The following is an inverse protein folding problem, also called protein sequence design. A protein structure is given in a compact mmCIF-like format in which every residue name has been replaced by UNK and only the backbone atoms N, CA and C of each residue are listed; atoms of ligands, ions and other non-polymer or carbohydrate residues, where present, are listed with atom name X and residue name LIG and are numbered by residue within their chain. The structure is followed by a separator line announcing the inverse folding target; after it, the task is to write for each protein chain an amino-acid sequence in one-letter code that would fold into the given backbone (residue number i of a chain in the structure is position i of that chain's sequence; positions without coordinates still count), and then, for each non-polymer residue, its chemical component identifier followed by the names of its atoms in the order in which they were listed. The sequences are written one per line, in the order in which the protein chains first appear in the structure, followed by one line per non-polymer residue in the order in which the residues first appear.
data_IF_130839262246
#
_entry.id   IF_130839262246
#
_cell.length_a   1.000
_cell.length_b   1.000
_cell.length_c   1.000
_cell.angle_alpha   90.00
_cell.angle_beta   90.00
_cell.angle_gamma   90.00
#
_symmetry.space_group_name_H-M   'P 1'
#
loop_
_entity.id
_entity.type
_entity.pdbx_description
1 polymer ?
#
# COMPACT_ATOMS: atom_id res chain seq x y z
N UNK A 1 -9.28 1.59 -11.39
CA UNK A 1 -10.50 1.23 -10.18
C UNK A 1 -10.60 0.32 -10.95
N UNK A 2 -11.17 -1.13 -10.15
CA UNK A 2 -11.67 -2.41 -10.20
C UNK A 2 -13.02 -2.41 -9.90
N UNK A 3 -13.93 -2.49 -11.30
CA UNK A 3 -15.56 -2.67 -11.78
C UNK A 3 -16.17 -4.05 -11.32
N UNK A 4 -14.98 -4.72 -10.50
CA UNK A 4 -15.87 -5.63 -9.81
C UNK A 4 -15.41 -6.38 -8.53
N UNK A 5 -14.22 -5.17 -8.22
CA UNK A 5 -14.25 -5.40 -6.63
C UNK A 5 -15.24 -5.00 -5.81
N UNK A 6 -15.57 -5.84 -4.15
CA UNK A 6 -15.97 -5.00 -3.22
C UNK A 6 -16.05 -3.64 -2.94
N UNK A 7 -16.72 -2.41 -2.59
CA UNK A 7 -16.40 -1.17 -2.14
C UNK A 7 -15.24 -1.29 -1.24
N UNK A 8 -14.66 -0.47 -0.95
CA UNK A 8 -13.44 -0.53 -0.02
C UNK A 8 -13.37 -0.48 1.35
N UNK A 9 -14.96 -0.08 1.84
CA UNK A 9 -15.48 -0.64 2.80
C UNK A 9 -15.91 -2.02 3.53
N UNK A 10 -16.22 -2.65 2.70
CA UNK A 10 -16.45 -4.32 2.38
C UNK A 10 -15.36 -5.00 2.43
N UNK A 11 -14.22 -4.37 1.97
CA UNK A 11 -12.98 -5.00 2.03
C UNK A 11 -12.60 -5.10 3.48
N UNK A 12 -12.03 -3.93 3.92
CA UNK A 12 -11.96 -3.27 5.39
C UNK A 12 -12.87 -4.42 6.47
N UNK A 13 -14.14 -4.13 6.14
CA UNK A 13 -14.95 -5.65 7.15
C UNK A 13 -14.38 -6.61 6.46
N UNK A 14 -13.96 -6.82 5.13
CA UNK A 14 -13.52 -8.79 5.82
C UNK A 14 -12.23 -8.89 6.21
N UNK A 15 -11.16 -7.94 6.35
CA UNK A 15 -9.55 -7.69 7.09
C UNK A 15 -10.27 -7.50 8.39
N UNK A 16 -10.98 -6.53 8.82
CA UNK A 16 -11.27 -6.74 10.31
C UNK A 16 -11.99 -8.61 10.89
N UNK A 17 -12.66 -8.50 10.36
CA UNK A 17 -13.37 -10.17 10.59
C UNK A 17 -12.11 -11.63 10.43
N UNK A 18 -11.43 -10.97 9.90
CA UNK A 18 -10.32 -12.26 9.49
C UNK A 18 -9.19 -11.99 10.86
N UNK A 19 -9.15 -10.72 11.21
CA UNK A 19 -7.90 -10.67 12.11
C UNK A 19 -9.08 -10.80 13.60
N UNK A 20 -9.92 -10.77 13.98
CA UNK A 20 -10.78 -11.08 14.86
C UNK A 20 -10.97 -12.44 15.32
N UNK A 21 -10.72 -13.29 14.03
CA UNK A 21 -10.81 -14.57 13.96
C UNK A 21 -9.19 -15.03 14.09
N UNK A 22 -8.47 -14.37 14.78
CA UNK A 22 -6.49 -14.73 15.01
C UNK A 22 -5.97 -14.59 13.72
N UNK A 23 -6.68 -14.51 12.41
CA UNK A 23 -5.87 -14.46 10.70
C UNK A 23 -4.83 -12.97 10.88
N UNK A 24 -3.71 -13.46 10.63
CA UNK A 24 -2.55 -12.57 10.46
C UNK A 24 -2.85 -11.94 9.21
N UNK A 25 -3.22 -10.93 9.01
CA UNK A 25 -3.83 -9.94 7.55
C UNK A 25 -2.47 -9.07 7.71
N UNK A 26 -2.13 -8.61 6.13
CA UNK A 26 -2.00 -7.38 6.05
C UNK A 26 -2.60 -6.19 4.79
N UNK A 27 -2.31 -5.45 5.07
CA UNK A 27 -2.90 -4.30 3.89
C UNK A 27 -1.89 -3.84 2.69
N UNK A 28 -2.26 -4.50 1.22
CA UNK A 28 -1.49 -3.85 0.66
C UNK A 28 -2.15 -2.32 -0.46
N UNK A 29 -1.70 -1.50 0.38
CA UNK A 29 -2.05 0.29 0.10
C UNK A 29 -0.86 0.29 -1.75
N UNK A 30 -1.43 -0.22 -2.91
CA UNK A 30 -0.81 -0.03 -3.72
C UNK A 30 -2.13 -0.15 -4.51
N UNK A 31 -1.90 0.93 -5.50
CA UNK A 31 -1.05 2.29 -5.98
C UNK A 31 -1.99 3.56 -5.39
N UNK A 32 -0.81 4.32 -4.82
CA UNK A 32 -1.07 5.64 -4.70
C UNK A 32 -0.94 6.44 -6.18
N UNK A 33 -1.64 7.27 -5.76
CA UNK A 33 -1.74 8.20 -6.94
C UNK A 33 -1.91 9.60 -6.32
N UNK A 34 -1.55 10.81 -7.16
CA UNK A 34 -1.86 12.14 -6.77
C UNK A 34 -3.38 12.59 -7.18
N UNK A 35 -4.03 13.18 -6.64
CA UNK A 35 -3.37 14.52 -5.32
C UNK A 35 -3.06 13.94 -4.17
N UNK A 36 -3.31 12.58 -3.61
CA UNK A 36 -3.22 12.45 -2.47
C UNK A 36 -2.06 13.12 -1.49
N UNK A 37 -2.37 13.88 -0.20
CA UNK A 37 -1.87 14.55 0.36
C UNK A 37 -1.74 14.07 1.89
N UNK A 38 -0.85 14.61 2.96
CA UNK A 38 -0.70 14.17 4.25
C UNK A 38 -1.95 14.14 4.57
N UNK A 39 -3.20 14.72 4.69
CA UNK A 39 -4.20 14.12 5.25
C UNK A 39 -5.35 13.41 4.47
N UNK A 40 -4.86 13.01 3.14
CA UNK A 40 -5.41 11.17 2.54
C UNK A 40 -4.57 10.50 3.56
N UNK A 41 -3.62 10.41 3.62
CA UNK A 41 -2.70 9.17 4.34
C UNK A 41 -3.40 9.32 5.47
N UNK A 42 -3.16 10.38 6.02
CA UNK A 42 -3.41 10.38 7.93
C UNK A 42 -5.10 9.19 8.07
N UNK A 43 -6.46 10.21 7.04
CA UNK A 43 -7.09 9.27 6.95
C UNK A 43 -7.46 7.69 6.33
N UNK A 44 -6.89 7.72 5.70
CA UNK A 44 -6.47 5.94 5.37
C UNK A 44 -5.65 5.27 6.44
N UNK A 45 -4.58 5.66 6.88
CA UNK A 45 -3.65 5.05 7.83
C UNK A 45 -4.31 4.63 8.84
N UNK A 46 -5.02 6.06 9.29
CA UNK A 46 -6.33 5.76 10.51
C UNK A 46 -7.43 4.35 10.62
N UNK A 47 -7.82 4.21 9.38
CA UNK A 47 -8.63 3.06 9.04
C UNK A 47 -8.10 1.50 9.15
N UNK A 48 -6.55 1.63 9.13
CA UNK A 48 -5.69 0.69 8.78
C UNK A 48 -5.41 0.33 10.40
N UNK A 49 -5.09 1.97 11.14
CA UNK A 49 -4.95 1.38 12.61
C UNK A 49 -5.98 1.02 13.54
N UNK A 50 -7.30 0.98 12.82
CA UNK A 50 -8.12 0.65 13.69
C UNK A 50 -8.47 -0.99 13.23
N UNK A 51 -7.61 -1.56 12.49
CA UNK A 51 -7.92 -3.00 12.20
C UNK A 51 -6.98 -3.85 13.66
N UNK A 52 -6.32 -3.04 14.62
CA UNK A 52 -4.97 -3.52 15.03
C UNK A 52 -3.78 -3.28 14.96
N UNK A 53 -2.71 -4.31 15.16
CA UNK A 53 -1.48 -4.08 14.79
C UNK A 53 -1.32 -4.90 13.35
N UNK A 54 -1.16 -4.02 12.29
CA UNK A 54 -1.03 -4.86 11.17
C UNK A 54 0.01 -3.84 10.21
N UNK A 55 0.83 -4.81 9.39
CA UNK A 55 1.40 -4.54 8.25
C UNK A 55 1.01 -3.89 7.03
N UNK A 56 1.55 -2.80 6.23
CA UNK A 56 0.70 -1.97 5.10
C UNK A 56 2.29 -2.58 4.50
N UNK A 57 1.81 -2.48 3.27
CA UNK A 57 3.02 -2.49 1.90
C UNK A 57 2.44 -1.06 1.22
N UNK A 58 3.12 -0.06 0.72
CA UNK A 58 2.78 1.20 0.05
C UNK A 58 4.05 1.15 -1.17
N UNK A 59 3.22 1.18 -2.87
CA UNK A 59 3.74 1.06 -3.60
C UNK A 59 3.11 2.72 -4.19
N UNK A 60 3.65 2.95 -4.90
CA UNK A 60 3.32 4.69 -5.45
C UNK A 60 3.25 4.03 -7.25
N UNK A 61 2.40 5.04 -8.31
CA UNK A 61 1.87 4.37 -9.18
C UNK A 61 3.12 4.44 -9.97
N UNK A 62 3.16 3.23 -10.97
CA UNK A 62 3.50 2.89 -12.16
C UNK A 62 3.58 3.02 -13.32
N UNK A 63 3.66 4.17 -13.88
CA UNK A 63 3.02 4.64 -15.08
C UNK A 63 3.17 3.47 -16.40
N UNK A 64 3.86 2.26 -16.31
CA UNK A 64 4.45 1.60 -16.84
C UNK A 64 3.54 0.24 -16.91
N UNK A 65 2.77 0.18 -15.75
CA UNK A 65 1.52 -0.51 -15.72
C UNK A 65 0.90 -1.03 -16.20
N UNK A 66 -0.26 -1.93 -16.55
CA UNK A 66 -1.54 -2.03 -18.02
C UNK A 66 -2.32 -1.47 -17.15
N UNK A 67 -2.61 -1.24 -15.56
CA UNK A 67 -3.77 -0.43 -15.29
C UNK A 67 -3.63 0.94 -15.11
N UNK A 68 -2.48 1.65 -15.51
CA UNK A 68 -2.43 2.55 -15.13
C UNK A 68 -3.49 3.49 -16.56
N UNK A 69 -3.34 2.97 -17.30
CA UNK A 69 -4.15 3.56 -18.57
C UNK A 69 -5.70 3.33 -18.14
N UNK A 70 -5.78 2.42 -16.98
CA UNK A 70 -7.70 2.54 -16.78
C UNK A 70 -7.93 3.54 -15.55
N UNK A 71 -6.63 3.76 -14.69
CA UNK A 71 -6.86 4.76 -13.91
C UNK A 71 -7.00 6.03 -14.07
N UNK A 72 -6.17 6.22 -15.63
CA UNK A 72 -6.67 7.69 -16.10
C UNK A 72 -7.60 7.37 -16.96
N UNK A 73 -8.20 6.85 -17.33
CA UNK A 73 -9.62 6.60 -18.46
C UNK A 73 -10.59 6.47 -16.78
N UNK A 74 -10.32 6.05 -16.00
CA UNK A 74 -11.75 6.24 -14.91
C UNK A 74 -11.77 7.37 -13.75
N UNK A 75 -10.47 8.50 -14.30
CA UNK A 75 -10.67 9.61 -13.53
C UNK A 75 -10.70 10.63 -14.86
N UNK A 76 -10.89 10.78 -15.86
CA UNK A 76 -11.36 11.07 -16.86
C UNK A 76 -12.80 11.14 -16.90
N UNK A 77 -13.68 9.45 -16.81
CA UNK A 77 -14.45 9.03 -16.68
C UNK A 77 -15.96 10.00 -15.59
N UNK A 78 -14.58 10.41 -14.58
CA UNK A 78 -15.73 10.78 -12.86
C UNK A 78 -15.22 12.15 -13.39
N UNK A 79 -14.68 13.04 -13.97
CA UNK A 79 -14.40 14.42 -14.07
C UNK A 79 -13.44 14.61 -13.10
N UNK A 80 -11.83 13.82 -12.45
CA UNK A 80 -11.51 14.57 -11.60
C UNK A 80 -10.29 14.89 -12.76
N UNK A 81 -10.27 16.15 -13.13
CA UNK A 81 -9.05 16.55 -14.14
C UNK A 81 -8.00 16.85 -13.18
N UNK A 82 -8.05 17.01 -12.37
CA UNK A 82 -6.42 17.57 -11.53
C UNK A 82 -5.48 15.83 -11.74
N UNK A 83 -6.53 14.78 -10.91
CA UNK A 83 -6.04 13.65 -10.95
C UNK A 83 -5.61 13.65 -12.38
N UNK A 84 -6.25 13.59 -13.74
CA UNK A 84 -5.74 13.49 -14.81
C UNK A 84 -4.83 14.33 -15.25
N UNK A 85 -4.53 15.44 -14.99
CA UNK A 85 -3.52 16.36 -15.11
C UNK A 85 -2.17 15.76 -14.58
N UNK A 86 -2.13 14.96 -12.99
CA UNK A 86 -1.11 14.55 -12.53
C UNK A 86 -0.22 12.77 -13.23
N UNK A 87 -1.49 12.68 -13.30
CA UNK A 87 -0.87 10.97 -13.57
C UNK A 87 -0.59 11.35 -15.16
N UNK A 88 -1.35 12.00 -16.12
CA UNK A 88 -0.32 12.55 -17.82
C UNK A 88 1.20 13.15 -17.21
N UNK A 89 1.24 13.88 -16.19
CA UNK A 89 2.67 14.62 -15.73
C UNK A 89 3.80 13.13 -15.52
N UNK A 90 2.90 12.43 -15.08
CA UNK A 90 3.60 10.96 -13.70
C UNK A 90 4.25 10.37 -15.44
N UNK A 91 3.39 10.35 -16.11
CA UNK A 91 3.68 9.58 -17.61
C UNK A 91 4.22 9.90 -18.53
N UNK A 92 4.82 11.13 -19.22
CA UNK A 92 5.11 12.25 -20.26
C UNK A 92 6.75 12.38 -19.28
N UNK A 93 6.90 12.32 -18.16
CA UNK A 93 7.94 13.04 -17.75
C UNK A 93 8.48 11.83 -16.36
N UNK A 94 9.51 11.72 -16.80
CA UNK A 94 10.55 10.09 -16.27
C UNK A 94 10.72 10.95 -14.43
N UNK A 95 11.71 12.64 -14.88
CA UNK A 95 11.91 13.22 -13.73
C UNK A 95 11.03 13.44 -12.74
N UNK A 96 9.78 13.73 -13.11
CA UNK A 96 8.52 14.09 -12.72
C UNK A 96 8.04 12.80 -11.96
N UNK A 97 7.88 11.50 -12.14
CA UNK A 97 7.83 10.27 -11.78
C UNK A 97 8.53 10.05 -10.74
N UNK A 98 9.69 10.49 -10.71
CA UNK A 98 10.44 9.98 -9.97
C UNK A 98 10.73 11.06 -8.21
N UNK A 99 10.31 12.27 -8.74
CA UNK A 99 10.18 13.57 -8.01
C UNK A 99 8.53 12.82 -7.18
N UNK A 100 7.59 12.33 -8.08
CA UNK A 100 6.20 12.45 -7.03
C UNK A 100 6.25 11.44 -6.19
N UNK A 101 7.17 9.78 -7.12
CA UNK A 101 7.30 8.76 -5.85
C UNK A 101 8.22 9.20 -4.89
N UNK A 102 8.87 9.28 -4.70
CA UNK A 102 9.86 10.34 -3.39
C UNK A 102 8.99 11.23 -2.82
N UNK A 103 8.07 12.08 -3.33
CA UNK A 103 7.13 12.64 -2.69
C UNK A 103 6.01 11.34 -1.78
N UNK A 104 5.43 11.00 -2.41
CA UNK A 104 4.84 9.73 -1.77
C UNK A 104 5.31 8.36 -0.81
N UNK A 105 6.01 8.42 -1.08
CA UNK A 105 7.07 7.46 0.02
C UNK A 105 7.14 7.91 1.15
N UNK A 106 7.92 9.23 0.87
CA UNK A 106 8.25 10.08 2.32
C UNK A 106 7.20 10.51 2.67
N UNK A 107 6.47 10.99 2.80
CA UNK A 107 4.45 11.43 2.93
C UNK A 107 4.28 10.39 3.88
N UNK A 108 3.89 9.15 2.90
CA UNK A 108 3.57 7.69 4.08
C UNK A 108 4.11 7.89 5.13
N UNK A 109 5.40 7.74 5.26
CA UNK A 109 6.19 7.06 6.05
C UNK A 109 6.62 8.39 7.22
N UNK A 110 6.39 9.61 6.62
CA UNK A 110 6.16 10.65 8.20
C UNK A 110 4.58 10.72 8.50
N UNK A 111 4.17 10.86 8.07
CA UNK A 111 2.83 10.09 8.66
C UNK A 111 2.33 8.62 9.23
N UNK A 112 2.71 7.61 8.87
CA UNK A 112 2.80 6.30 9.50
C UNK A 112 3.51 6.39 11.12
N UNK A 113 4.73 7.54 11.14
CA UNK A 113 5.27 7.45 12.45
C UNK A 113 4.05 8.14 14.13
N UNK A 114 2.47 8.43 13.34
CA UNK A 114 1.57 9.05 14.06
C UNK A 114 1.38 8.31 14.58
N UNK A 115 1.28 6.52 14.10
CA UNK A 115 0.26 5.18 14.17
C UNK A 115 1.25 4.70 15.26
N UNK A 116 1.05 4.32 16.33
CA UNK A 116 1.52 2.87 16.85
C UNK A 116 0.62 1.87 16.56
N UNK A 117 1.51 0.82 16.28
CA UNK A 117 1.20 -0.54 16.10
C UNK A 117 1.05 -0.86 14.07
N UNK A 118 1.35 0.47 13.40
CA UNK A 118 1.88 0.47 12.06
C UNK A 118 2.70 -0.11 11.87
N UNK A 119 3.38 -1.12 10.80
CA UNK A 119 4.51 -1.34 10.23
C UNK A 119 4.23 -1.28 8.72
N UNK A 120 4.95 0.38 7.97
CA UNK A 120 4.37 0.74 7.54
C UNK A 120 6.16 0.35 6.36
N UNK A 121 5.76 -0.42 5.54
CA UNK A 121 6.56 -0.71 4.20
C UNK A 121 7.01 0.01 3.00
N UNK A 122 7.14 1.15 2.66
CA UNK A 122 7.42 1.58 1.35
C UNK A 122 8.16 0.73 0.43
N UNK A 123 7.63 0.88 -1.14
CA UNK A 123 7.98 -0.16 -1.80
C UNK A 123 8.48 0.61 -3.74
N UNK A 124 9.46 1.50 -3.88
CA UNK A 124 9.68 2.10 -4.76
C UNK A 124 10.13 0.72 -5.99
N UNK A 125 9.09 1.20 -7.19
CA UNK A 125 9.69 0.41 -8.19
C UNK A 125 10.80 -0.10 -8.57
N UNK A 126 11.17 -0.83 -8.87
CA UNK A 126 12.59 -1.56 -9.54
C UNK A 126 12.90 -1.08 -10.57
N UNK A 127 11.95 -0.81 -11.89
CA UNK A 127 12.43 -0.02 -12.76
C UNK A 127 12.65 1.74 -12.39
N UNK A 128 12.05 2.36 -11.45
CA UNK A 128 12.07 3.88 -11.06
C UNK A 128 13.46 3.73 -10.15
N UNK A 129 14.14 2.61 -9.52
CA UNK A 129 15.07 2.60 -9.16
C UNK A 129 16.51 2.92 -10.10
N UNK A 130 16.61 1.56 -10.62
CA UNK A 130 17.02 1.70 -11.99
C UNK A 130 17.74 2.76 -12.64
N UNK A 131 16.17 3.06 -13.42
CA UNK A 131 16.61 4.02 -14.71
C UNK A 131 16.43 5.64 -13.98
N UNK A 132 16.86 5.59 -12.15
CA UNK A 132 17.31 6.89 -11.47
C UNK A 132 18.74 6.99 -11.40
N UNK A 133 19.09 7.75 -11.89
CA UNK A 133 21.00 8.35 -11.29
C UNK A 133 20.89 9.41 -9.78
N UNK A 134 22.04 9.43 -9.89
CA UNK A 134 22.87 10.22 -8.83
C UNK A 134 22.29 10.13 -7.33
N UNK A 135 22.05 11.43 -6.34
CA UNK A 135 21.69 10.91 -5.14
C UNK A 135 20.02 10.50 -5.33
N UNK A 136 18.90 10.97 -5.95
CA UNK A 136 18.09 10.26 -6.11
C UNK A 136 17.60 8.85 -6.12
N UNK A 137 18.50 8.10 -7.00
CA UNK A 137 18.53 6.70 -6.88
C UNK A 137 19.10 6.31 -5.23
N UNK A 138 19.95 7.15 -4.86
CA UNK A 138 20.57 6.33 -3.28
C UNK A 138 19.66 6.73 -2.40
N UNK A 139 18.71 7.89 -2.74
CA UNK A 139 17.71 8.10 -1.84
C UNK A 139 16.56 6.66 -2.01
N UNK A 140 15.97 6.46 -2.94
CA UNK A 140 15.26 5.51 -3.40
C UNK A 140 15.79 3.73 -3.28
N UNK A 141 16.81 4.05 -3.40
CA UNK A 141 17.36 1.96 -2.95
C UNK A 141 17.42 2.22 -1.29
N UNK A 142 18.11 3.42 -0.49
CA UNK A 142 17.54 2.91 1.38
C UNK A 142 16.54 2.81 1.16
N UNK A 143 15.47 3.61 0.41
CA UNK A 143 13.89 3.37 1.02
C UNK A 143 13.61 1.44 0.77
N UNK A 144 14.12 1.23 -0.59
CA UNK A 144 14.16 -0.16 -0.65
C UNK A 144 14.66 -0.85 0.54
N UNK A 145 15.51 -1.01 0.38
CA UNK A 145 17.08 -1.44 1.36
C UNK A 145 16.33 -1.53 2.91
N UNK A 146 15.55 -0.32 3.52
CA UNK A 146 14.85 -0.75 4.79
C UNK A 146 13.96 -1.59 4.60
N UNK A 147 13.13 -2.23 3.58
CA UNK A 147 12.05 -3.30 3.50
C UNK A 147 12.88 -4.44 2.86
N UNK A 148 13.80 -4.59 4.34
CA UNK A 148 14.70 -6.07 4.30
C UNK A 148 13.00 -7.79 4.51
N UNK A 149 13.01 -8.77 3.63
CA UNK A 149 12.06 -9.46 3.67
C UNK A 149 12.56 -10.45 5.33
N UNK A 150 13.86 -10.35 5.95
CA UNK A 150 13.98 -10.72 6.85
C UNK A 150 12.65 -9.61 8.49
N UNK A 151 12.55 -8.53 8.00
CA UNK A 151 11.52 -8.07 8.85
C UNK A 151 10.21 -8.60 8.79
N UNK A 152 10.50 -9.24 8.04
CA UNK A 152 8.24 -10.08 7.80
C UNK A 152 8.61 -11.13 8.41
N UNK A 153 9.83 -12.09 8.82
CA UNK A 153 10.06 -13.46 9.06
C UNK A 153 10.34 -13.68 10.65
N UNK A 154 10.43 -12.08 11.18
CA UNK A 154 10.89 -12.49 12.63
C UNK A 154 9.17 -12.37 13.36
N UNK A 155 8.40 -11.74 12.64
CA UNK A 155 7.23 -11.78 13.45
C UNK A 155 6.23 -13.03 13.42
N UNK A 156 6.55 -13.38 12.32
CA UNK A 156 5.53 -14.79 12.20
C UNK A 156 6.40 -15.94 13.15
N UNK A 157 7.45 -15.80 13.94
CA UNK A 157 7.35 -17.20 14.85
C UNK A 157 7.34 -16.84 16.45
N UNK A 158 6.79 -15.48 16.69
CA UNK A 158 6.25 -15.19 18.21
C UNK A 158 5.20 -15.16 18.55
N UNK A 159 4.37 -16.34 17.50
CA UNK A 159 2.81 -16.33 17.07
C UNK A 159 2.94 -17.63 18.68
N UNK A 160 2.74 -17.68 19.71
CA UNK A 160 2.47 -18.78 20.81
C UNK A 160 1.68 -19.62 20.46
N UNK A 161 2.41 -21.15 20.25
CA UNK A 161 2.10 -22.54 19.93
C UNK A 161 0.38 -22.88 20.09
N UNK A 162 -0.02 -22.19 20.98
CA UNK A 162 -1.39 -22.23 21.70
C UNK A 162 -2.73 -21.62 20.45
N UNK A 163 -1.63 -20.90 20.00
CA UNK A 163 -3.07 -19.81 18.59
C UNK A 163 -2.85 -21.31 17.10
N UNK A 164 -1.77 -22.37 17.28
CA UNK A 164 -1.80 -22.79 16.51
C UNK A 164 -2.75 -24.19 16.19
N UNK A 165 -3.21 -24.92 17.69
CA UNK A 165 -3.90 -25.92 17.90
C UNK A 165 -5.41 -25.36 17.66
N UNK A 166 -5.96 -24.10 17.61
CA UNK A 166 -7.71 -23.80 17.55
C UNK A 166 -7.89 -23.70 15.47
N UNK A 167 -6.60 -23.33 14.44
CA UNK A 167 -6.71 -23.63 13.44
C UNK A 167 -7.20 -25.01 12.71
N UNK A 168 -6.54 -25.97 13.62
CA UNK A 168 -6.78 -27.74 13.33
C UNK A 168 -8.23 -28.32 13.76
N UNK A 169 -8.70 -27.86 14.43
CA UNK A 169 -10.38 -28.03 13.94
C UNK A 169 -11.59 -27.56 13.16
N UNK A 170 -11.38 -28.13 12.00
CA UNK A 170 -12.01 -27.58 10.36
C UNK A 170 -13.20 -27.62 10.67
N UNK A 171 -13.85 -26.08 11.07
CA UNK A 171 -14.79 -25.94 10.37
C UNK A 171 -15.05 -24.83 9.04
N UNK A 172 -15.47 -25.54 8.05
CA UNK A 172 -15.34 -24.88 6.49
C UNK A 172 -15.67 -23.66 6.50
N UNK A 173 -14.85 -22.95 6.17
CA UNK A 173 -15.01 -21.75 6.15
C UNK A 173 -15.82 -21.58 4.75
N UNK A 174 -16.32 -21.84 3.59
CA UNK A 174 -16.92 -22.13 2.83
C UNK A 174 -17.93 -21.12 2.50
N UNK A 175 -18.57 -20.54 3.89
CA UNK A 175 -19.98 -19.70 3.89
C UNK A 175 -19.67 -18.24 4.30
N UNK A 176 -18.07 -18.17 4.17
CA UNK A 176 -17.42 -16.86 4.22
C UNK A 176 -16.75 -16.31 3.13
N UNK A 177 -16.55 -16.87 2.10
CA UNK A 177 -16.12 -16.41 0.79
C UNK A 177 -17.31 -15.70 -0.23
#
# INVERSE_FOLDING_TARGET
MEPNAPPPITRWQALDKLQQAGVSVFVSMSTTYSPMGEDDFHELLSYFRALGEVVVLHEPINPRGANFQQCLTAAEQAGYDDVVEELQQVQDSHQYWVEYALEQLNTVQQVATRFDGLDVHSWPDDELVRSTSGQLRSKLTAIQQAVSPESFSTRATDASPEQSELARDGESIDHLI
#
